data_IF_852101577314
#
_entry.id   IF_852101577314
#
_cell.length_a   1.000
_cell.length_b   1.000
_cell.length_c   1.000
_cell.angle_alpha   90.00
_cell.angle_beta   90.00
_cell.angle_gamma   90.00
#
_symmetry.space_group_name_H-M   'P 1'
#
loop_
_entity.id
_entity.type
_entity.pdbx_description
1 polymer ?
#
# COMPACT_ATOMS: atom_id res chain seq x y z
N UNK A 1 35.28 51.80 15.86
CA UNK A 1 35.64 51.44 14.50
C UNK A 1 36.09 50.07 14.17
N UNK A 2 34.92 48.70 13.72
CA UNK A 2 35.02 47.27 13.25
C UNK A 2 33.95 46.93 13.54
N UNK A 3 33.11 46.69 12.27
CA UNK A 3 32.10 46.16 11.83
C UNK A 3 32.54 44.44 12.28
N UNK A 4 31.62 43.86 12.82
CA UNK A 4 31.61 42.14 12.81
C UNK A 4 30.32 42.07 12.42
N UNK A 5 30.00 41.67 11.12
CA UNK A 5 28.78 40.93 10.74
C UNK A 5 28.64 39.23 11.66
N UNK A 6 27.99 39.35 12.01
CA UNK A 6 26.93 37.94 12.19
C UNK A 6 26.26 37.23 11.50
N UNK A 7 26.55 36.32 10.35
CA UNK A 7 25.69 35.41 9.87
C UNK A 7 24.90 34.54 11.08
N UNK A 8 23.37 34.85 10.97
CA UNK A 8 21.80 34.34 12.12
C UNK A 8 22.06 32.82 10.72
N UNK A 9 22.70 31.44 11.10
CA UNK A 9 21.78 30.59 10.82
C UNK A 9 20.37 29.96 11.23
N UNK A 10 19.26 30.14 10.47
CA UNK A 10 17.88 29.96 11.09
C UNK A 10 18.08 28.26 10.88
N UNK A 11 18.06 27.68 12.45
CA UNK A 11 17.49 26.63 12.24
C UNK A 11 16.22 26.54 12.72
N UNK A 12 15.47 25.92 11.71
CA UNK A 12 14.30 25.71 11.78
C UNK A 12 13.61 24.47 12.69
N UNK A 13 13.72 24.38 14.07
CA UNK A 13 13.24 23.16 15.25
C UNK A 13 11.68 22.81 14.67
N UNK A 14 11.52 21.59 13.80
CA UNK A 14 10.04 21.17 13.78
C UNK A 14 9.75 20.35 14.97
N UNK A 15 9.21 20.89 16.49
CA UNK A 15 8.95 20.14 17.42
C UNK A 15 7.43 19.70 17.43
N UNK A 16 7.33 18.69 16.97
CA UNK A 16 5.68 18.11 17.19
C UNK A 16 5.60 17.93 18.71
N UNK A 17 5.08 18.29 19.22
CA UNK A 17 4.03 17.87 20.93
C UNK A 17 3.23 17.54 20.22
N UNK A 18 3.13 16.35 20.49
CA UNK A 18 1.74 15.48 21.26
C UNK A 18 1.64 15.62 22.74
N UNK A 19 0.51 16.57 22.66
CA UNK A 19 -0.12 16.60 24.16
C UNK A 19 -1.27 15.89 24.07
N UNK A 20 -2.06 15.16 25.58
CA UNK A 20 -3.20 14.69 25.21
C UNK A 20 -4.46 15.76 25.73
N UNK A 21 -5.34 15.41 24.57
CA UNK A 21 -6.66 15.97 25.06
C UNK A 21 -6.75 16.98 26.21
N UNK A 22 -6.51 15.71 27.49
CA UNK A 22 -7.41 16.01 28.76
C UNK A 22 -6.05 16.94 29.23
N UNK A 23 -4.97 17.27 28.95
CA UNK A 23 -3.76 18.20 28.99
C UNK A 23 -4.01 19.81 28.41
N UNK A 24 -4.50 19.56 27.18
CA UNK A 24 -5.01 20.54 26.54
C UNK A 24 -5.91 21.30 27.32
N UNK A 25 -7.02 20.49 27.42
CA UNK A 25 -8.26 20.99 28.44
C UNK A 25 -7.93 21.74 29.74
N UNK A 26 -7.04 21.12 30.62
CA UNK A 26 -6.14 21.93 32.05
C UNK A 26 -5.95 22.78 31.33
N UNK A 27 -4.81 23.02 30.63
CA UNK A 27 -4.25 24.21 30.51
C UNK A 27 -5.44 25.58 29.63
N UNK A 28 -6.34 24.99 29.15
CA UNK A 28 -7.31 26.20 28.75
C UNK A 28 -8.18 26.65 29.66
N UNK A 29 -8.64 25.82 30.95
CA UNK A 29 -9.10 26.26 31.89
C UNK A 29 -8.50 26.74 32.82
N UNK A 30 -6.80 26.74 32.98
CA UNK A 30 -6.20 27.30 33.55
C UNK A 30 -5.76 29.18 32.67
N UNK A 31 -5.95 29.17 32.08
CA UNK A 31 -5.48 30.44 31.27
C UNK A 31 -7.29 31.28 31.22
N UNK A 32 -7.83 30.62 30.98
CA UNK A 32 -9.11 31.16 30.99
C UNK A 32 -9.58 31.84 32.70
N UNK A 33 -8.79 31.37 34.17
CA UNK A 33 -8.38 32.14 35.45
C UNK A 33 -7.21 33.11 35.48
N UNK A 34 -6.52 33.72 34.32
CA UNK A 34 -5.48 34.61 34.68
C UNK A 34 -4.07 33.75 35.35
N UNK A 35 -4.07 32.94 35.34
CA UNK A 35 -3.34 31.80 36.02
C UNK A 35 -1.91 32.09 35.02
N UNK A 36 -0.78 32.80 35.71
CA UNK A 36 0.50 32.41 34.45
C UNK A 36 1.36 31.10 34.72
N UNK A 37 1.09 30.09 33.94
CA UNK A 37 1.70 28.80 34.29
C UNK A 37 3.07 28.56 34.01
N UNK A 38 4.16 28.68 34.87
CA UNK A 38 5.62 28.85 34.70
C UNK A 38 5.85 27.51 33.61
N UNK A 39 6.64 27.44 32.46
CA UNK A 39 7.58 26.89 31.56
C UNK A 39 8.69 26.07 32.06
N UNK A 40 8.43 25.92 33.42
CA UNK A 40 10.08 25.06 33.41
C UNK A 40 9.92 23.60 34.44
N UNK A 41 9.19 23.11 34.52
CA UNK A 41 9.15 21.70 34.69
C UNK A 41 8.59 20.57 34.04
N UNK A 42 8.50 20.30 32.67
CA UNK A 42 8.27 18.90 31.70
C UNK A 42 9.62 18.77 31.45
N UNK A 43 9.99 17.48 32.37
CA UNK A 43 11.00 16.85 31.91
C UNK A 43 10.08 15.68 30.84
N UNK A 44 10.17 15.59 29.63
CA UNK A 44 9.78 14.15 29.13
C UNK A 44 10.49 12.85 29.44
N UNK A 45 8.86 12.34 29.89
CA UNK A 45 9.54 10.72 29.86
C UNK A 45 10.02 10.58 28.70
N UNK A 46 11.18 10.28 27.77
CA UNK A 46 11.69 9.61 27.01
C UNK A 46 11.35 7.94 26.60
N UNK A 47 10.18 7.44 26.82
CA UNK A 47 10.71 5.67 26.16
C UNK A 47 10.58 5.84 25.01
N UNK A 48 11.99 5.71 24.56
CA UNK A 48 13.11 6.00 23.43
C UNK A 48 12.05 4.58 22.85
N UNK A 49 11.26 4.63 22.24
CA UNK A 49 10.50 3.99 20.65
C UNK A 49 10.05 4.99 19.69
N UNK A 50 10.57 5.89 19.40
CA UNK A 50 10.46 6.67 18.04
C UNK A 50 11.82 5.81 17.31
N UNK A 51 11.69 5.40 16.49
CA UNK A 51 12.16 4.44 14.97
C UNK A 51 13.48 5.60 14.65
N UNK A 52 14.45 5.24 15.22
CA UNK A 52 15.87 5.69 14.27
C UNK A 52 15.17 5.36 12.87
N UNK A 53 15.79 6.72 12.30
CA UNK A 53 15.06 7.18 10.45
C UNK A 53 16.01 5.77 10.04
N UNK A 54 15.06 4.96 9.48
CA UNK A 54 16.43 3.78 8.73
C UNK A 54 17.55 4.41 8.03
N UNK A 55 18.54 4.26 8.46
CA UNK A 55 19.80 4.42 7.31
C UNK A 55 19.34 3.63 6.05
N UNK A 56 19.60 4.20 4.86
CA UNK A 56 19.25 3.75 3.62
C UNK A 56 20.40 2.54 3.76
N UNK A 57 20.00 1.41 3.19
CA UNK A 57 20.76 0.60 3.13
C UNK A 57 22.28 0.87 2.64
N UNK A 58 23.28 0.30 2.62
CA UNK A 58 24.48 1.63 1.87
C UNK A 58 24.45 1.05 0.23
N UNK A 59 23.69 -0.21 -0.39
CA UNK A 59 23.43 -0.39 -1.54
C UNK A 59 22.67 -0.14 -2.57
N UNK A 60 21.69 1.48 -1.76
CA UNK A 60 20.87 2.15 -2.22
C UNK A 60 21.77 3.41 -2.85
N UNK A 61 23.07 3.40 -2.83
CA UNK A 61 24.30 3.48 -3.62
C UNK A 61 24.24 3.57 -5.09
N UNK A 62 23.54 2.25 -5.66
CA UNK A 62 23.98 1.67 -6.94
C UNK A 62 22.99 1.89 -7.46
N UNK A 63 21.59 2.21 -7.56
CA UNK A 63 20.47 2.31 -8.64
C UNK A 63 20.94 3.63 -9.10
N UNK A 64 20.65 3.45 -10.45
CA UNK A 64 20.58 4.62 -11.78
C UNK A 64 19.45 4.92 -11.34
N UNK A 65 20.21 6.54 -12.22
CA UNK A 65 19.16 7.74 -11.73
C UNK A 65 17.78 7.35 -12.82
N UNK A 66 18.08 6.35 -13.77
CA UNK A 66 17.35 6.40 -14.59
C UNK A 66 16.68 4.89 -14.64
N UNK A 67 15.46 4.43 -14.64
CA UNK A 67 14.95 3.25 -14.07
C UNK A 67 15.24 2.29 -15.44
N UNK A 68 15.04 1.15 -15.83
CA UNK A 68 14.99 0.21 -17.20
C UNK A 68 13.44 0.37 -17.66
N UNK A 69 13.50 0.58 -18.73
CA UNK A 69 12.29 0.57 -19.46
C UNK A 69 11.40 -0.45 -19.61
N UNK A 70 11.81 -1.96 -19.29
CA UNK A 70 11.26 -2.84 -18.90
C UNK A 70 12.57 -4.11 -17.72
N UNK A 71 11.60 -4.70 -16.73
CA UNK A 71 12.34 -5.65 -15.89
C UNK A 71 11.67 -6.47 -15.81
N UNK A 72 11.76 -7.84 -15.40
CA UNK A 72 10.93 -9.25 -15.65
C UNK A 72 11.32 -9.87 -14.00
N UNK A 73 11.22 -10.20 -13.93
CA UNK A 73 11.62 -11.04 -12.35
C UNK A 73 10.56 -12.31 -12.40
N UNK A 74 11.33 -13.68 -12.30
CA UNK A 74 11.32 -14.59 -12.53
C UNK A 74 11.54 -15.51 -11.01
N UNK A 75 10.43 -16.51 -11.07
CA UNK A 75 10.87 -17.79 -10.33
C UNK A 75 12.35 -18.32 -10.10
N UNK A 76 12.46 -19.33 -9.45
CA UNK A 76 13.66 -20.09 -9.68
C UNK A 76 14.05 -21.08 -10.44
N UNK A 77 13.15 -21.46 -11.32
CA UNK A 77 13.13 -21.88 -12.52
C UNK A 77 12.93 -21.63 -14.01
N UNK A 78 13.29 -20.12 -13.64
CA UNK A 78 13.26 -19.23 -14.95
C UNK A 78 11.73 -18.50 -15.02
N UNK A 79 10.71 -19.20 -14.52
CA UNK A 79 9.34 -18.42 -15.34
C UNK A 79 9.41 -17.41 -14.71
N UNK A 80 8.60 -16.39 -15.51
CA UNK A 80 8.31 -15.63 -15.95
C UNK A 80 7.21 -14.65 -15.04
N UNK A 81 7.43 -13.98 -13.63
CA UNK A 81 6.01 -13.63 -12.94
C UNK A 81 5.42 -12.53 -13.15
N UNK A 82 6.53 -11.45 -13.02
CA UNK A 82 6.00 -10.37 -12.53
C UNK A 82 6.93 -9.56 -14.08
N UNK A 83 6.45 -8.28 -14.71
CA UNK A 83 7.03 -7.71 -15.01
C UNK A 83 6.85 -5.80 -14.80
N UNK A 84 7.96 -5.34 -14.69
CA UNK A 84 7.36 -3.92 -14.50
C UNK A 84 8.24 -3.36 -15.56
N UNK A 85 7.10 -2.20 -16.26
CA UNK A 85 7.60 -1.36 -17.41
C UNK A 85 7.74 0.02 -17.06
N UNK A 86 8.33 1.11 -17.82
CA UNK A 86 8.30 2.28 -16.81
C UNK A 86 8.30 3.27 -18.18
N UNK A 87 7.10 4.07 -17.90
CA UNK A 87 6.81 5.10 -18.73
C UNK A 87 7.59 6.12 -18.52
N UNK A 88 8.69 6.64 -19.24
CA UNK A 88 9.66 7.85 -18.69
C UNK A 88 8.93 9.37 -18.78
N UNK A 89 8.24 9.24 -19.86
CA UNK A 89 7.57 10.62 -19.86
C UNK A 89 6.06 10.89 -19.07
N UNK A 90 5.53 10.11 -18.10
CA UNK A 90 4.91 10.47 -17.22
C UNK A 90 5.82 9.18 -15.25
N UNK A 91 7.07 9.09 -15.74
CA UNK A 91 7.33 8.77 -14.55
C UNK A 91 6.04 7.88 -13.33
N UNK A 92 5.50 6.91 -14.46
CA UNK A 92 4.71 5.69 -13.66
C UNK A 92 5.29 4.57 -14.64
N UNK A 93 5.53 3.96 -13.20
CA UNK A 93 5.82 2.05 -13.60
C UNK A 93 4.42 1.35 -13.68
N UNK A 94 4.52 0.47 -14.75
CA UNK A 94 3.42 -0.56 -14.56
C UNK A 94 3.92 -1.84 -14.42
N UNK A 95 3.30 -2.27 -12.98
CA UNK A 95 3.58 -3.99 -12.42
C UNK A 95 2.41 -4.72 -12.89
N UNK A 96 3.24 -5.79 -14.20
CA UNK A 96 2.17 -6.52 -14.82
C UNK A 96 2.01 -7.96 -14.44
N UNK A 97 1.17 -8.54 -13.58
CA UNK A 97 1.60 -9.63 -13.34
C UNK A 97 1.25 -10.88 -14.58
N UNK A 98 1.84 -11.79 -14.64
CA UNK A 98 1.85 -12.51 -16.13
C UNK A 98 1.33 -13.96 -16.07
N UNK A 99 0.73 -14.44 -15.11
CA UNK A 99 0.28 -15.60 -14.74
C UNK A 99 0.54 -16.55 -15.24
N UNK A 100 1.69 -16.82 -15.13
CA UNK A 100 2.59 -17.66 -16.03
C UNK A 100 2.77 -19.00 -14.96
N UNK A 101 2.63 -18.87 -13.83
CA UNK A 101 3.37 -19.35 -12.90
C UNK A 101 1.49 -20.08 -12.59
N UNK A 102 0.83 -19.40 -12.36
CA UNK A 102 -0.41 -20.02 -12.00
C UNK A 102 -1.44 -18.87 -13.17
N UNK A 103 -2.32 -20.12 -13.90
CA UNK A 103 -3.66 -18.87 -15.10
C UNK A 103 -4.33 -18.10 -14.20
N UNK A 104 -4.40 -17.92 -12.86
CA UNK A 104 -5.10 -16.79 -12.33
C UNK A 104 -4.63 -16.00 -11.14
N UNK A 105 -3.27 -15.74 -11.24
CA UNK A 105 -2.74 -14.88 -10.54
C UNK A 105 -2.64 -15.55 -9.28
N UNK A 106 -2.41 -16.73 -9.14
CA UNK A 106 -2.45 -17.08 -7.25
C UNK A 106 -1.55 -16.53 -6.26
N UNK A 107 -1.56 -15.80 -5.18
CA UNK A 107 -0.49 -15.26 -4.29
C UNK A 107 -0.38 -16.31 -3.87
N UNK A 108 1.18 -16.88 -4.92
CA UNK A 108 2.14 -17.90 -3.93
C UNK A 108 2.65 -17.67 -3.22
N UNK A 109 4.23 -18.68 -2.61
CA UNK A 109 5.41 -18.10 -2.30
C UNK A 109 6.36 -17.54 -3.21
N UNK A 110 6.11 -18.37 -3.95
CA UNK A 110 7.35 -17.78 -5.76
C UNK A 110 6.74 -16.51 -5.98
N UNK A 111 5.67 -16.31 -6.39
CA UNK A 111 5.25 -15.55 -6.59
C UNK A 111 5.04 -13.73 -5.82
N UNK A 112 4.67 -13.95 -4.89
CA UNK A 112 4.99 -13.08 -3.82
C UNK A 112 6.69 -12.85 -4.12
N UNK A 113 7.39 -13.70 -2.91
CA UNK A 113 9.05 -13.55 -3.14
C UNK A 113 9.85 -13.34 -4.06
N UNK A 114 9.53 -14.01 -5.22
CA UNK A 114 10.41 -13.76 -6.31
C UNK A 114 9.80 -12.52 -7.44
N UNK A 115 8.39 -12.50 -7.53
CA UNK A 115 8.08 -11.69 -8.37
C UNK A 115 7.23 -10.18 -7.82
N UNK A 116 5.89 -10.31 -6.97
CA UNK A 116 5.61 -9.04 -6.43
C UNK A 116 6.69 -8.12 -5.69
N UNK A 117 7.26 -8.54 -4.46
CA UNK A 117 8.20 -8.18 -3.40
C UNK A 117 9.60 -7.50 -4.39
N UNK A 118 10.05 -8.22 -5.04
CA UNK A 118 11.39 -7.98 -5.38
C UNK A 118 10.84 -6.39 -6.42
N UNK A 119 10.12 -6.86 -7.65
CA UNK A 119 9.23 -5.74 -8.33
C UNK A 119 8.91 -4.36 -7.64
N UNK A 120 8.19 -4.80 -6.36
CA UNK A 120 7.47 -3.48 -5.37
C UNK A 120 8.88 -2.30 -5.16
N UNK A 121 9.99 -3.82 -4.15
CA UNK A 121 11.30 -2.77 -3.76
C UNK A 121 11.57 -2.30 -4.75
N UNK A 122 12.16 -2.52 -6.15
CA UNK A 122 12.89 -1.98 -6.80
C UNK A 122 12.52 -0.40 -7.22
N UNK A 123 11.10 -0.52 -7.39
CA UNK A 123 10.18 0.64 -7.57
C UNK A 123 10.60 1.73 -6.51
N UNK A 124 10.51 1.06 -5.14
CA UNK A 124 10.53 1.97 -3.88
C UNK A 124 12.00 2.46 -4.33
N UNK A 125 12.81 1.75 -4.55
CA UNK A 125 14.02 2.02 -4.33
C UNK A 125 14.87 3.08 -5.56
N UNK A 126 14.21 3.11 -6.76
CA UNK A 126 14.33 3.92 -7.64
C UNK A 126 13.57 5.64 -7.23
N UNK A 127 12.33 5.31 -6.58
CA UNK A 127 12.09 6.39 -5.69
C UNK A 127 12.59 7.26 -4.71
N UNK A 128 13.18 6.30 -3.80
CA UNK A 128 14.71 6.47 -2.96
C UNK A 128 15.31 7.42 -3.29
N UNK A 129 15.99 7.54 -4.71
CA UNK A 129 17.20 7.71 -5.29
C UNK A 129 17.35 8.79 -5.46
N UNK A 130 15.43 9.14 -5.95
CA UNK A 130 15.03 10.57 -6.71
C UNK A 130 15.30 11.53 -5.40
N UNK A 131 14.48 10.92 -4.35
CA UNK A 131 14.33 11.52 -2.94
C UNK A 131 15.76 12.17 -3.00
N UNK A 132 16.95 11.37 -2.43
CA UNK A 132 18.56 11.58 -2.14
C UNK A 132 18.91 12.61 -3.27
N UNK A 133 18.65 12.71 -4.42
CA UNK A 133 18.71 13.42 -5.50
C UNK A 133 18.18 14.49 -5.76
N UNK A 134 16.85 14.82 -4.53
CA UNK A 134 16.26 16.18 -5.23
C UNK A 134 15.31 16.06 -6.52
N UNK A 135 15.64 14.88 -6.86
CA UNK A 135 14.95 15.01 -7.81
C UNK A 135 13.39 14.47 -8.35
N UNK A 136 12.52 14.78 -7.50
CA UNK A 136 10.97 14.38 -6.89
C UNK A 136 10.04 15.62 -7.87
N UNK A 137 10.39 17.04 -8.36
CA UNK A 137 9.86 17.39 -8.45
C UNK A 137 8.16 17.21 -9.67
N UNK A 138 8.65 16.07 -10.37
CA UNK A 138 7.43 15.76 -10.84
C UNK A 138 6.71 14.43 -10.27
N UNK A 139 7.24 14.35 -9.34
CA UNK A 139 6.39 13.15 -9.01
C UNK A 139 6.72 11.47 -9.56
N UNK A 140 6.01 10.45 -8.80
CA UNK A 140 6.21 9.45 -9.85
C UNK A 140 4.48 8.69 -9.39
N UNK A 141 4.17 7.39 -10.08
CA UNK A 141 3.29 6.31 -9.49
C UNK A 141 3.37 5.48 -9.65
N UNK A 142 2.90 4.32 -9.27
CA UNK A 142 2.43 2.85 -9.63
C UNK A 142 1.11 2.08 -9.69
N UNK A 143 0.79 1.73 -11.49
CA UNK A 143 0.04 1.24 -11.83
C UNK A 143 0.04 -0.61 -11.84
N UNK A 144 -0.80 -1.30 -11.07
CA UNK A 144 -0.49 -2.67 -11.17
C UNK A 144 -1.88 -3.17 -11.86
N UNK A 145 -1.37 -4.10 -13.17
CA UNK A 145 -2.24 -4.73 -13.70
C UNK A 145 -2.22 -6.33 -13.66
N UNK A 146 -2.85 -7.10 -14.50
CA UNK A 146 -3.22 -8.81 -14.96
C UNK A 146 -3.07 -8.61 -16.67
N UNK A 147 -2.57 -9.77 -16.95
CA UNK A 147 -2.17 -9.91 -18.56
C UNK A 147 -3.70 -9.67 -19.43
N UNK A 148 -3.86 -8.88 -20.30
CA UNK A 148 -5.01 -8.44 -20.99
C UNK A 148 -5.62 -9.33 -21.83
N UNK A 149 -5.49 -10.52 -22.01
CA UNK A 149 -6.15 -12.04 -22.55
C UNK A 149 -6.54 -12.75 -21.23
N UNK A 150 -6.18 -12.07 -19.76
CA UNK A 150 -7.02 -12.87 -18.70
C UNK A 150 -8.30 -12.56 -18.55
N UNK A 151 -9.08 -12.95 -17.70
CA UNK A 151 -10.33 -13.10 -17.33
C UNK A 151 -10.26 -12.42 -15.63
N UNK A 152 -9.05 -12.87 -14.91
CA UNK A 152 -8.74 -12.67 -13.94
C UNK A 152 -7.24 -12.12 -13.08
N UNK A 153 -7.77 -10.75 -12.44
CA UNK A 153 -6.92 -10.09 -12.21
C UNK A 153 -5.72 -10.92 -11.24
N UNK A 154 -6.75 -11.55 -9.33
CA UNK A 154 -5.95 -12.29 -9.01
C UNK A 154 -7.02 -13.42 -8.07
N UNK A 155 -7.02 -14.64 -8.28
CA UNK A 155 -7.89 -15.41 -7.32
C UNK A 155 -7.58 -15.74 -5.96
N UNK A 156 -6.72 -15.14 -5.51
CA UNK A 156 -6.34 -15.21 -4.03
C UNK A 156 -5.19 -16.08 -4.06
N UNK A 157 -5.18 -16.71 -2.86
CA UNK A 157 -4.04 -17.71 -2.42
C UNK A 157 -4.26 -18.98 -2.87
N UNK A 158 -2.92 -19.97 -3.09
CA UNK A 158 -2.91 -20.87 -3.37
C UNK A 158 -2.86 -21.54 -1.45
N UNK A 159 -4.13 -21.92 -1.51
CA UNK A 159 -4.85 -21.95 -0.17
C UNK A 159 -4.35 -23.27 0.60
N UNK A 160 -4.32 -24.35 0.35
CA UNK A 160 -3.51 -25.82 0.65
C UNK A 160 -2.19 -25.33 0.86
N UNK A 161 -1.36 -24.64 0.11
CA UNK A 161 0.31 -24.37 0.28
C UNK A 161 0.52 -23.58 1.28
N UNK A 162 -0.63 -22.60 1.54
CA UNK A 162 -0.49 -21.59 2.55
C UNK A 162 -0.63 -21.99 3.77
N UNK A 163 -1.74 -22.73 3.59
CA UNK A 163 -1.94 -23.37 5.07
C UNK A 163 -1.46 -24.17 5.74
N UNK A 164 -0.73 -25.05 4.44
CA UNK A 164 0.65 -26.17 5.48
C UNK A 164 1.74 -25.33 5.92
N UNK A 165 2.11 -23.98 5.60
CA UNK A 165 3.05 -23.11 5.84
C UNK A 165 2.72 -22.69 7.49
N UNK A 166 3.05 -22.36 8.09
CA UNK A 166 2.34 -21.56 9.48
C UNK A 166 3.26 -20.34 9.65
N UNK A 167 4.31 -19.90 8.68
CA UNK A 167 4.76 -19.14 8.51
C UNK A 167 4.20 -17.70 7.47
N UNK A 168 3.13 -18.45 6.65
CA UNK A 168 2.76 -18.00 5.33
C UNK A 168 2.06 -16.20 5.36
N UNK A 169 1.36 -16.27 5.90
CA UNK A 169 0.17 -15.08 6.47
C UNK A 169 1.33 -13.97 6.90
N UNK A 170 2.22 -14.54 7.81
CA UNK A 170 3.03 -13.26 8.65
C UNK A 170 4.78 -12.96 7.69
N UNK A 171 5.38 -13.91 6.99
CA UNK A 171 6.19 -13.48 6.39
C UNK A 171 6.33 -13.53 4.63
N UNK A 172 4.99 -13.63 4.52
CA UNK A 172 4.93 -13.72 2.65
C UNK A 172 3.94 -12.66 2.13
N UNK A 173 2.72 -13.13 2.86
CA UNK A 173 1.12 -12.49 2.18
C UNK A 173 1.17 -11.27 3.39
N UNK A 174 1.44 -10.85 4.46
CA UNK A 174 1.37 -10.01 5.63
C UNK A 174 2.84 -8.55 5.12
N UNK A 175 3.71 -9.48 4.65
CA UNK A 175 4.88 -8.13 4.06
C UNK A 175 4.41 -8.29 2.99
N UNK A 176 3.87 -8.37 2.05
CA UNK A 176 3.51 -8.26 0.34
C UNK A 176 2.21 -6.65 0.88
N UNK A 177 1.29 -7.00 1.82
CA UNK A 177 0.45 -6.07 2.09
C UNK A 177 1.22 -4.52 2.51
N UNK A 178 1.65 -5.18 3.30
CA UNK A 178 2.60 -4.12 4.13
C UNK A 178 3.15 -3.18 3.26
N UNK A 179 3.88 -3.90 2.23
CA UNK A 179 5.04 -3.20 1.33
C UNK A 179 4.22 -2.24 0.34
N UNK A 180 2.99 -2.76 0.11
CA UNK A 180 1.96 -1.81 -0.68
C UNK A 180 1.02 -0.52 0.12
N UNK A 181 0.70 -0.75 1.27
CA UNK A 181 0.16 -0.32 2.42
C UNK A 181 1.32 1.04 2.84
N UNK A 182 2.51 0.95 2.78
CA UNK A 182 3.42 2.11 2.84
C UNK A 182 4.21 2.46 1.56
N UNK A 183 3.62 2.19 0.88
CA UNK A 183 4.11 2.85 -0.46
C UNK A 183 4.90 4.05 -0.88
N UNK A 184 5.81 4.65 -1.12
CA UNK A 184 6.33 6.01 -0.92
C UNK A 184 5.84 6.84 -2.07
N UNK A 185 4.56 6.33 -3.10
CA UNK A 185 4.35 7.43 -4.46
C UNK A 185 2.83 6.43 -4.50
N UNK A 186 1.64 7.12 -4.94
CA UNK A 186 0.57 6.47 -5.14
C UNK A 186 0.94 5.29 -6.28
N UNK A 187 -0.22 4.79 -5.62
CA UNK A 187 -0.68 3.51 -6.68
C UNK A 187 -1.92 2.97 -6.73
N UNK A 188 -2.40 2.19 -8.10
CA UNK A 188 -3.24 1.78 -8.60
C UNK A 188 -3.44 0.94 -8.85
N UNK A 189 -4.66 -0.02 -8.61
CA UNK A 189 -5.18 -1.21 -9.25
C UNK A 189 -5.79 -0.85 -10.59
N UNK A 190 -5.61 -1.35 -11.38
CA UNK A 190 -6.24 -1.64 -12.65
C UNK A 190 -6.61 -2.90 -12.81
N UNK A 191 -7.97 -3.30 -12.51
CA UNK A 191 -8.45 -4.26 -12.33
C UNK A 191 -9.52 -5.13 -13.20
N UNK A 192 -8.75 -5.40 -14.42
CA UNK A 192 -9.61 -6.24 -15.87
C UNK A 192 -10.49 -7.12 -15.63
N UNK A 193 -10.28 -7.65 -14.76
CA UNK A 193 -10.98 -8.84 -14.73
C UNK A 193 -11.41 -9.54 -12.96
N UNK A 194 -11.98 -10.44 -12.99
CA UNK A 194 -12.22 -11.02 -10.93
C UNK A 194 -11.15 -11.03 -10.34
N UNK A 195 -11.23 -10.25 -9.19
CA UNK A 195 -10.11 -10.05 -7.94
C UNK A 195 -11.17 -10.85 -6.62
N UNK A 196 -10.42 -11.93 -6.27
CA UNK A 196 -11.57 -12.44 -5.30
C UNK A 196 -10.13 -13.00 -3.96
N UNK A 197 -10.89 -13.03 -2.92
CA UNK A 197 -10.11 -13.52 -1.80
C UNK A 197 -9.06 -12.69 -1.39
N UNK A 198 -7.76 -13.12 -1.41
CA UNK A 198 -6.76 -12.42 -0.99
C UNK A 198 -6.21 -11.40 -2.70
N UNK A 199 -7.09 -11.57 -3.30
CA UNK A 199 -6.66 -10.50 -5.15
C UNK A 199 -7.74 -9.83 -4.92
N UNK A 200 -8.82 -9.98 -4.29
CA UNK A 200 -9.44 -8.17 -3.91
C UNK A 200 -8.55 -7.51 -2.99
N UNK A 201 -8.52 -8.63 -1.52
CA UNK A 201 -7.58 -7.62 -0.87
C UNK A 201 -6.23 -6.91 -1.83
N UNK A 202 -5.69 -7.33 -2.51
CA UNK A 202 -4.47 -7.16 -2.95
C UNK A 202 -4.88 -5.85 -3.66
N UNK A 203 -6.20 -5.98 -4.62
CA UNK A 203 -6.69 -4.49 -5.03
C UNK A 203 -6.75 -3.39 -4.02
N UNK A 204 -7.36 -3.67 -2.98
CA UNK A 204 -7.68 -2.70 -1.86
C UNK A 204 -6.74 -2.24 -0.85
N UNK A 205 -5.25 -3.23 -1.09
CA UNK A 205 -4.04 -2.29 -0.68
C UNK A 205 -3.54 -1.62 -1.17
N UNK A 206 -4.03 -1.07 -2.57
CA UNK A 206 -3.70 0.41 -3.46
C UNK A 206 -4.23 1.17 -2.58
N UNK A 207 -4.00 2.96 -3.29
CA UNK A 207 -4.42 3.81 -2.53
C UNK A 207 -5.82 4.15 -3.81
N UNK A 208 -5.97 3.34 -4.92
CA UNK A 208 -7.28 3.84 -6.18
C UNK A 208 -7.21 2.85 -6.96
N UNK A 209 -8.16 2.15 -7.69
CA UNK A 209 -9.14 1.16 -8.26
C UNK A 209 -9.65 1.37 -9.00
N UNK A 210 -9.01 1.27 -10.66
CA UNK A 210 -9.96 1.21 -11.86
C UNK A 210 -10.66 -0.32 -11.95
N UNK A 211 -11.80 -0.46 -12.52
CA UNK A 211 -12.42 -1.90 -12.79
C UNK A 211 -12.98 -1.97 -14.01
N UNK A 212 -12.58 -3.21 -14.92
CA UNK A 212 -13.14 -3.43 -16.18
C UNK A 212 -15.04 -3.30 -15.46
N UNK A 213 -15.83 -2.36 -16.52
CA UNK A 213 -17.30 -2.49 -16.40
C UNK A 213 -17.91 -4.04 -17.01
N UNK A 214 -17.44 -4.15 -18.32
CA UNK A 214 -17.66 -5.10 -18.42
C UNK A 214 -17.67 -7.12 -18.26
N UNK A 215 -17.05 -6.82 -17.12
CA UNK A 215 -16.14 -8.36 -17.02
C UNK A 215 -15.43 -8.39 -15.64
N UNK A 216 -15.91 -8.68 -14.71
CA UNK A 216 -15.42 -9.32 -13.40
C UNK A 216 -16.34 -9.24 -12.07
N UNK A 217 -16.07 -9.11 -11.10
CA UNK A 217 -16.07 -9.50 -9.66
C UNK A 217 -15.35 -9.13 -8.10
N UNK A 218 -15.37 -8.23 -7.70
CA UNK A 218 -14.59 -8.31 -6.68
C UNK A 218 -15.62 -9.01 -5.73
N UNK A 219 -15.11 -10.00 -4.35
CA UNK A 219 -15.47 -11.03 -3.82
C UNK A 219 -14.36 -11.18 -2.68
N UNK A 220 -15.14 -11.55 -1.41
CA UNK A 220 -14.57 -12.30 -0.17
C UNK A 220 -15.02 -13.55 -0.24
N UNK A 221 -14.90 -14.63 -1.17
CA UNK A 221 -15.57 -15.36 -0.60
C UNK A 221 -15.32 -16.88 0.24
N UNK A 222 -13.95 -16.48 1.41
CA UNK A 222 -13.50 -17.14 2.33
C UNK A 222 -15.04 -18.37 3.13
N UNK A 223 -16.09 -17.21 2.99
CA UNK A 223 -17.29 -17.88 4.10
C UNK A 223 -18.02 -18.83 3.47
N UNK A 224 -17.82 -19.19 2.01
CA UNK A 224 -18.40 -19.74 0.89
C UNK A 224 -17.74 -21.48 0.81
N UNK A 225 -16.47 -21.41 1.58
CA UNK A 225 -15.33 -22.84 2.38
C UNK A 225 -15.10 -22.76 3.26
N UNK A 226 -15.19 -21.74 4.20
CA UNK A 226 -14.87 -22.15 5.61
C UNK A 226 -13.78 -21.54 6.14
N UNK A 227 -13.00 -21.06 5.07
CA UNK A 227 -11.75 -20.29 5.85
C UNK A 227 -12.33 -18.92 6.54
N UNK A 228 -11.56 -18.76 7.57
CA UNK A 228 -11.38 -17.50 8.46
C UNK A 228 -10.31 -16.69 7.78
N UNK A 229 -10.89 -15.26 7.42
CA UNK A 229 -10.15 -14.29 7.25
C UNK A 229 -9.05 -13.76 7.96
N UNK A 230 -7.98 -14.34 7.69
CA UNK A 230 -6.75 -13.63 8.40
C UNK A 230 -6.62 -12.24 8.70
N UNK A 231 -6.16 -11.55 9.89
CA UNK A 231 -6.54 -10.27 10.55
C UNK A 231 -5.58 -9.20 9.49
N UNK A 232 -4.42 -9.50 9.15
CA UNK A 232 -3.97 -8.73 8.03
C UNK A 232 -4.72 -8.67 6.56
N UNK A 233 -5.27 -9.29 6.46
CA UNK A 233 -6.40 -9.30 5.28
C UNK A 233 -7.75 -8.05 5.70
N UNK A 234 -8.06 -8.69 6.94
CA UNK A 234 -9.65 -7.62 7.20
C UNK A 234 -8.78 -6.17 7.55
N UNK A 235 -7.73 -5.86 8.31
CA UNK A 235 -7.22 -4.72 8.19
C UNK A 235 -7.23 -4.03 7.12
N UNK A 236 -7.16 -4.60 5.97
CA UNK A 236 -7.10 -3.81 4.71
C UNK A 236 -8.32 -3.68 4.27
N UNK A 237 -9.14 -4.51 4.11
CA UNK A 237 -10.51 -4.51 3.98
C UNK A 237 -11.21 -3.32 4.77
N UNK A 238 -11.31 -3.24 5.89
CA UNK A 238 -11.51 -2.14 6.80
C UNK A 238 -11.12 -1.00 6.62
N UNK A 239 -9.80 -0.90 6.31
CA UNK A 239 -9.59 0.25 6.12
C UNK A 239 -10.29 1.12 4.55
N UNK A 240 -10.67 0.22 3.85
CA UNK A 240 -11.59 0.98 2.53
C UNK A 240 -12.98 1.13 2.71
N UNK A 241 -13.00 0.04 3.54
CA UNK A 241 -15.02 -0.15 3.87
C UNK A 241 -15.21 -0.41 5.25
N UNK A 242 -15.64 1.01 5.09
CA UNK A 242 -15.84 1.88 6.66
C UNK A 242 -17.18 1.58 7.07
N UNK A 243 -17.91 1.31 6.18
CA UNK A 243 -19.45 1.33 6.65
C UNK A 243 -19.87 -0.19 6.96
N UNK A 244 -20.08 -0.36 8.53
CA UNK A 244 -20.46 -1.37 8.99
C UNK A 244 -21.11 -3.06 8.24
N UNK A 245 -22.47 -2.07 7.75
CA UNK A 245 -23.13 -2.93 6.95
C UNK A 245 -22.43 -3.50 5.22
N UNK A 246 -21.53 -2.60 4.38
CA UNK A 246 -20.59 -3.00 3.69
C UNK A 246 -18.92 -3.85 4.09
N UNK A 247 -18.95 -4.06 5.29
CA UNK A 247 -18.05 -4.96 5.87
C UNK A 247 -18.91 -6.16 6.05
N UNK A 248 -20.17 -6.47 6.62
CA UNK A 248 -20.37 -7.51 6.61
C UNK A 248 -20.73 -8.29 5.22
N UNK A 249 -21.35 -7.43 4.30
CA UNK A 249 -21.65 -7.57 3.23
C UNK A 249 -20.29 -7.94 1.88
N UNK A 250 -19.46 -7.84 2.33
CA UNK A 250 -18.21 -8.52 2.00
C UNK A 250 -17.49 -9.66 2.48
N UNK A 251 -17.55 -9.45 4.28
CA UNK A 251 -17.06 -10.56 4.75
C UNK A 251 -17.77 -11.90 5.18
N UNK A 252 -19.34 -11.69 5.16
CA UNK A 252 -19.59 -12.65 6.23
C UNK A 252 -20.86 -13.16 5.24
N UNK A 253 -21.52 -12.38 4.07
CA UNK A 253 -22.39 -12.21 3.31
C UNK A 253 -21.37 -13.13 1.85
N UNK A 254 -20.40 -13.03 1.37
CA UNK A 254 -18.86 -13.60 0.14
C UNK A 254 -20.21 -12.41 -0.57
N UNK A 255 -20.67 -11.70 -0.78
CA UNK A 255 -21.22 -10.81 -1.94
C UNK A 255 -19.98 -10.61 -3.30
N UNK A 256 -20.59 -10.61 -4.63
CA UNK A 256 -19.66 -10.42 -5.46
C UNK A 256 -20.56 -9.06 -6.30
N UNK A 257 -19.36 -8.44 -6.17
CA UNK A 257 -19.69 -7.00 -6.15
C UNK A 257 -19.72 -6.63 -7.69
N UNK A 258 -20.35 -6.21 -8.68
CA UNK A 258 -20.03 -6.22 -10.08
C UNK A 258 -19.25 -4.14 -9.89
N UNK A 259 -18.68 -4.20 -10.88
CA UNK A 259 -18.21 -2.64 -11.14
C UNK A 259 -19.21 -1.30 -10.97
N UNK A 260 -20.51 -1.43 -11.44
CA UNK A 260 -21.19 -0.43 -10.96
C UNK A 260 -21.50 -0.37 -9.34
N UNK A 261 -21.58 -1.80 -8.90
CA UNK A 261 -22.09 -1.61 -7.30
C UNK A 261 -20.64 -1.33 -6.45
N UNK A 262 -19.60 -1.70 -6.92
CA UNK A 262 -17.95 -1.37 -6.61
C UNK A 262 -18.10 0.15 -6.47
N UNK A 263 -18.10 0.66 -7.58
CA UNK A 263 -18.43 2.46 -7.62
C UNK A 263 -19.16 2.96 -6.58
N UNK A 264 -20.87 2.70 -6.71
CA UNK A 264 -21.76 3.34 -5.48
C UNK A 264 -20.89 3.02 -4.43
N UNK A 265 -20.36 2.15 -4.03
CA UNK A 265 -19.78 1.54 -2.47
C UNK A 265 -18.57 1.81 -2.15
N UNK A 266 -18.33 3.07 -3.01
CA UNK A 266 -16.59 3.25 -2.88
C UNK A 266 -15.14 2.37 -2.59
N UNK A 267 -15.58 1.10 -3.17
CA UNK A 267 -14.64 0.21 -3.41
C UNK A 267 -13.88 0.03 -4.42
N UNK A 268 -14.32 0.74 -5.45
CA UNK A 268 -13.59 1.22 -6.66
C UNK A 268 -13.69 2.92 -7.13
N UNK A 269 -12.47 3.68 -7.66
CA UNK A 269 -12.47 5.30 -7.96
C UNK A 269 -13.22 5.29 -9.27
N UNK A 270 -13.32 4.45 -10.14
CA UNK A 270 -13.45 4.65 -11.78
C UNK A 270 -13.74 3.55 -12.37
N UNK A 271 -14.47 3.45 -13.17
CA UNK A 271 -14.60 2.21 -14.21
C UNK A 271 -14.44 2.27 -15.95
N UNK A 272 -14.03 1.24 -16.71
CA UNK A 272 -13.80 1.51 -17.91
C UNK A 272 -14.20 0.49 -18.83
N UNK A 273 -14.52 0.20 -19.94
CA UNK A 273 -14.37 -0.79 -20.62
C UNK A 273 -13.59 -1.54 -21.36
N UNK A 274 -13.65 -2.94 -21.31
CA UNK A 274 -12.57 -3.91 -21.45
C UNK A 274 -11.44 -3.52 -20.84
N UNK A 275 -10.31 -4.42 -21.02
CA UNK A 275 -9.02 -4.59 -19.84
C UNK A 275 -7.90 -3.44 -20.46
N UNK A 276 -7.85 -3.01 -21.56
CA UNK A 276 -7.02 -1.58 -21.99
C UNK A 276 -7.57 -1.04 -21.59
N UNK A 277 -9.08 -0.42 -22.21
CA UNK A 277 -9.43 0.76 -21.22
C UNK A 277 -9.39 0.93 -19.63
N UNK A 278 -9.34 -0.05 -19.10
CA UNK A 278 -9.28 -0.10 -17.50
C UNK A 278 -7.71 0.24 -17.27
N UNK A 279 -6.49 -0.21 -17.94
CA UNK A 279 -5.24 -0.16 -17.84
C UNK A 279 -5.04 1.58 -18.62
N UNK A 280 -5.66 2.13 -19.47
CA UNK A 280 -5.56 3.86 -19.71
C UNK A 280 -5.98 4.28 -18.56
N UNK A 281 -7.50 3.85 -18.50
CA UNK A 281 -8.05 4.94 -17.32
C UNK A 281 -7.39 4.88 -15.75
N UNK A 282 -6.54 3.74 -15.77
CA UNK A 282 -5.47 3.58 -14.64
C UNK A 282 -4.37 4.41 -14.41
N UNK A 283 -3.99 4.46 -15.80
CA UNK A 283 -2.40 4.97 -16.31
C UNK A 283 -3.18 6.92 -15.92
N UNK A 284 -3.79 7.11 -16.69
CA UNK A 284 -4.50 8.72 -16.16
C UNK A 284 -4.63 8.67 -14.75
N UNK A 285 -5.47 8.41 -14.39
CA UNK A 285 -5.05 8.35 -13.18
C UNK A 285 -4.26 8.66 -12.08
N UNK A 286 -2.95 7.32 -12.53
CA UNK A 286 -2.02 7.71 -11.86
C UNK A 286 -0.91 8.86 -12.03
N UNK A 287 -1.25 9.10 -13.77
CA UNK A 287 -0.30 10.39 -14.26
C UNK A 287 -0.90 12.07 -13.42
N UNK A 288 -2.14 12.05 -13.32
CA UNK A 288 -3.31 12.47 -12.25
C UNK A 288 -2.79 13.46 -10.75
N UNK A 289 -2.05 11.83 -10.51
CA UNK A 289 -1.40 11.95 -8.90
C UNK A 289 -0.33 11.86 -8.60
N UNK A 290 0.16 11.70 -9.73
CA UNK A 290 2.06 11.85 -8.97
C UNK A 290 2.58 12.81 -8.45
N UNK A 291 2.02 14.00 -9.43
CA UNK A 291 2.74 14.89 -8.15
C UNK A 291 2.76 15.44 -6.88
N UNK A 292 1.87 14.41 -6.42
CA UNK A 292 1.61 14.56 -4.86
C UNK A 292 2.16 14.06 -3.76
N UNK A 293 3.43 12.85 -4.82
CA UNK A 293 4.54 12.46 -3.54
C UNK A 293 5.56 13.57 -3.73
N UNK A 294 5.72 14.20 -4.37
CA UNK A 294 6.81 15.00 -5.21
C UNK A 294 7.48 15.94 -3.74
N UNK A 295 6.69 16.22 -2.95
CA UNK A 295 6.77 17.14 -1.63
C UNK A 295 7.31 15.59 -0.44
N UNK A 296 7.32 14.92 -0.72
CA UNK A 296 7.68 13.64 0.57
C UNK A 296 6.53 13.23 1.47
N UNK A 297 5.61 14.27 1.38
CA UNK A 297 4.55 14.34 2.43
C UNK A 297 4.00 13.23 1.97
N UNK A 298 3.27 12.37 1.02
CA UNK A 298 2.06 11.54 0.70
C UNK A 298 2.73 9.92 1.71
N UNK A 299 3.93 9.60 1.91
CA UNK A 299 4.04 8.16 2.23
C UNK A 299 3.51 8.66 4.08
N UNK A 300 3.95 9.98 4.53
CA UNK A 300 3.79 10.15 5.95
C UNK A 300 2.21 10.32 6.23
N UNK A 301 1.51 10.84 5.53
CA UNK A 301 0.10 11.20 5.38
C UNK A 301 -0.46 9.46 5.12
N UNK A 302 -0.30 8.73 4.25
CA UNK A 302 -0.85 7.21 4.12
C UNK A 302 -0.62 6.85 4.99
N UNK A 303 0.39 6.41 5.60
CA UNK A 303 1.23 5.71 6.92
C UNK A 303 -0.32 5.94 8.04
N UNK A 304 -0.13 7.21 8.08
CA UNK A 304 -1.23 7.73 9.12
C UNK A 304 -2.61 7.53 8.73
N UNK A 305 -3.10 7.72 7.42
CA UNK A 305 -4.57 7.16 7.34
C UNK A 305 -4.57 5.78 7.59
N UNK A 306 -3.83 4.60 7.37
CA UNK A 306 -3.89 3.17 7.32
C UNK A 306 -3.19 2.63 8.19
N UNK A 307 -3.12 3.29 9.03
CA UNK A 307 -2.08 2.81 10.46
C UNK A 307 -2.76 1.18 11.15
N UNK A 308 -4.05 1.67 11.14
CA UNK A 308 -4.92 0.36 11.79
C UNK A 308 -4.24 -1.05 10.55
N UNK A 309 -4.54 -0.75 9.56
CA UNK A 309 -4.30 -1.77 8.83
C UNK A 309 -3.02 -2.09 8.55
N UNK A 310 -1.72 -1.34 8.84
CA UNK A 310 -0.44 -1.46 8.28
C UNK A 310 -0.24 -2.11 10.19
N UNK A 311 -0.73 -1.71 11.20
CA UNK A 311 -0.63 -2.80 12.33
C UNK A 311 -0.99 -4.05 12.25
N UNK A 312 -1.97 -4.15 11.88
CA UNK A 312 -2.79 -5.55 11.62
C UNK A 312 -1.65 -6.42 11.06
N UNK A 313 -0.86 -6.34 10.16
CA UNK A 313 0.18 -6.67 9.70
C UNK A 313 1.11 -7.26 10.30
N UNK A 314 1.16 -7.37 11.63
CA UNK A 314 1.85 -7.38 12.55
C UNK A 314 1.57 -8.47 13.74
N UNK A 315 0.30 -8.50 13.48
CA UNK A 315 -0.38 -9.42 14.27
C UNK A 315 -0.28 -10.97 13.87
N UNK A 316 0.26 -11.80 14.98
CA UNK A 316 0.38 -13.48 14.77
C UNK A 316 -1.20 -13.76 14.64
N UNK A 317 -1.04 -14.78 13.34
CA UNK A 317 -2.36 -15.10 13.01
C UNK A 317 -3.31 -16.23 14.32
N UNK A 318 -4.12 -15.81 14.81
CA UNK A 318 -4.75 -16.25 16.02
C UNK A 318 -4.59 -17.98 15.67
N UNK A 319 -4.34 -19.03 16.66
CA UNK A 319 -3.91 -20.16 16.91
C UNK A 319 -5.19 -21.34 16.39
N UNK A 320 -6.43 -20.46 16.00
CA UNK A 320 -7.14 -21.41 15.53
C UNK A 320 -8.02 -21.59 14.48
N UNK A 321 -7.24 -21.33 13.01
CA UNK A 321 -7.76 -21.67 11.94
C UNK A 321 -7.92 -23.29 11.48
N UNK A 322 -8.64 -24.11 11.89
CA UNK A 322 -9.09 -25.35 11.91
C UNK A 322 -10.10 -24.66 10.24
N UNK A 323 -9.71 -25.27 9.30
CA UNK A 323 -10.39 -25.21 8.15
C UNK A 323 -10.93 -26.65 7.97
N UNK A 324 -12.24 -27.12 8.41
CA UNK A 324 -12.57 -28.60 7.43
C UNK A 324 -12.77 -28.36 6.22
N UNK A 325 -11.43 -29.21 6.20
CA UNK A 325 -11.56 -29.72 4.49
C UNK A 325 -12.47 -30.88 3.96
#
# INVERSE_FOLDING_TARGET
MEHCVSARRSLSLHIYLCISWETVHSMLQLLQRGIRVPMKSYVPCATNTFRKARAWPRWAAFYSSVPPASQVYCGKDDTPLVRTEYLSDKRIWILHMLAQETPDNRLTHTFIEHGLLPALRDVRMHWASWVKESNTADGAALVTTAPMDNKIFSNGLDLINALRDPHFFNDHLNKLFRELLTFPIPTVASVGGHAFAAGFTLALAHDYRVMNSERGYLCMNEIEFGAPIPKGMLGVITSVARQPSLQRKIVLEGHRFTAPEALEQGLIDATSKGQQGTLDVAVALADRLRSRCAKNAWQAIRELLKEEAILSQYEPPKAHITVSI
#
